data_IF_653417681683
#
_entry.id   IF_653417681683
#
_cell.length_a   1.000
_cell.length_b   1.000
_cell.length_c   1.000
_cell.angle_alpha   90.00
_cell.angle_beta   90.00
_cell.angle_gamma   90.00
#
_symmetry.space_group_name_H-M   'P 1'
#
loop_
_entity.id
_entity.type
_entity.pdbx_description
1 polymer ?
#
# COMPACT_ATOMS: atom_id res chain seq x y z
N UNK A 1 -30.29 -3.91 22.83
CA UNK A 1 -30.20 -5.64 22.76
C UNK A 1 -28.53 -5.84 22.11
N UNK A 2 -28.24 -6.75 22.86
CA UNK A 2 -26.85 -7.19 21.60
C UNK A 2 -26.93 -7.89 20.30
N UNK A 3 -28.04 -8.01 20.05
CA UNK A 3 -28.55 -8.49 18.54
C UNK A 3 -28.81 -7.14 17.81
N UNK A 4 -29.49 -5.80 17.71
CA UNK A 4 -29.25 -4.77 17.17
C UNK A 4 -27.99 -4.15 17.35
N UNK A 5 -27.04 -4.21 18.10
CA UNK A 5 -25.90 -3.72 18.47
C UNK A 5 -24.80 -4.24 17.45
N UNK A 6 -25.05 -5.98 17.07
CA UNK A 6 -24.53 -6.27 15.96
C UNK A 6 -24.69 -6.13 14.79
N UNK A 7 -26.23 -5.53 14.33
CA UNK A 7 -27.05 -5.06 13.13
C UNK A 7 -26.49 -4.16 13.18
N UNK A 8 -26.43 -3.36 14.09
CA UNK A 8 -25.71 -1.84 13.60
C UNK A 8 -24.72 -1.75 13.02
N UNK A 9 -23.63 -2.97 13.97
CA UNK A 9 -21.94 -3.06 13.88
C UNK A 9 -21.74 -3.27 12.23
N UNK A 10 -22.70 -4.21 11.86
CA UNK A 10 -22.39 -5.00 10.22
C UNK A 10 -22.98 -3.81 9.56
N UNK A 11 -23.64 -2.93 9.55
CA UNK A 11 -23.94 -2.33 8.63
C UNK A 11 -22.94 -1.02 8.52
N UNK A 12 -22.52 -0.91 9.80
CA UNK A 12 -21.46 0.11 9.69
C UNK A 12 -20.59 -0.17 9.09
N UNK A 13 -19.84 -1.41 9.04
CA UNK A 13 -18.30 -2.42 8.78
C UNK A 13 -18.88 -2.71 7.39
N UNK A 14 -19.93 -2.79 6.76
CA UNK A 14 -19.96 -2.90 5.05
C UNK A 14 -19.93 -1.66 4.19
N UNK A 15 -19.73 -1.04 4.89
CA UNK A 15 -19.54 0.27 3.81
C UNK A 15 -18.13 0.52 3.85
N UNK A 16 -17.43 0.23 4.47
CA UNK A 16 -15.64 0.52 5.26
C UNK A 16 -14.90 -1.12 4.25
N UNK A 17 -15.77 -1.88 4.61
CA UNK A 17 -15.15 -3.32 4.31
C UNK A 17 -15.33 -2.86 2.05
N UNK A 18 -16.54 -2.60 1.82
CA UNK A 18 -16.80 -2.71 0.42
C UNK A 18 -15.69 -1.41 -0.26
N UNK A 19 -15.98 -0.29 0.57
CA UNK A 19 -14.46 0.72 -0.46
C UNK A 19 -13.49 0.54 -0.34
N UNK A 20 -12.70 -0.46 0.95
CA UNK A 20 -11.57 -0.92 0.72
C UNK A 20 -11.10 -1.82 -0.36
N UNK A 21 -12.23 -2.61 -0.41
CA UNK A 21 -11.76 -3.84 -1.56
C UNK A 21 -12.46 -3.34 -3.09
N UNK A 22 -13.03 -2.01 -3.38
CA UNK A 22 -13.55 -1.90 -4.70
C UNK A 22 -12.25 -0.93 -5.23
N UNK A 23 -11.54 -0.35 -4.26
CA UNK A 23 -10.36 0.47 -5.11
C UNK A 23 -9.47 -0.28 -5.18
N UNK A 24 -8.89 -1.78 -4.20
CA UNK A 24 -7.94 -2.71 -4.74
C UNK A 24 -8.63 -3.30 -6.26
N UNK A 25 -9.85 -3.64 -6.15
CA UNK A 25 -10.53 -3.96 -7.71
C UNK A 25 -10.21 -3.02 -8.65
N UNK A 26 -10.57 -1.93 -8.88
CA UNK A 26 -9.81 -1.05 -9.81
C UNK A 26 -9.13 -1.61 -10.15
N UNK A 27 -7.82 -1.45 -9.21
CA UNK A 27 -6.40 -1.39 -9.85
C UNK A 27 -6.06 -2.98 -10.29
N UNK A 28 -6.73 -3.99 -9.84
CA UNK A 28 -6.49 -5.46 -10.78
C UNK A 28 -7.27 -5.19 -11.62
N UNK A 29 -8.55 -4.79 -12.08
CA UNK A 29 -9.43 -5.20 -13.25
C UNK A 29 -8.69 -4.09 -14.43
N UNK A 30 -7.92 -2.87 -14.25
CA UNK A 30 -7.04 -2.22 -15.26
C UNK A 30 -6.14 -2.80 -15.35
N UNK A 31 -5.22 -3.74 -14.61
CA UNK A 31 -3.82 -4.23 -14.54
C UNK A 31 -4.18 -6.07 -16.24
N UNK A 32 -5.62 -6.24 -15.36
CA UNK A 32 -6.11 -7.45 -16.36
C UNK A 32 -6.28 -7.15 -17.66
N UNK A 33 -7.00 -5.86 -17.89
CA UNK A 33 -7.08 -5.39 -18.90
C UNK A 33 -5.68 -5.17 -19.57
N UNK A 34 -5.12 -4.23 -19.05
CA UNK A 34 -3.96 -3.15 -19.69
C UNK A 34 -2.56 -4.20 -19.93
N UNK A 35 -2.53 -5.52 -18.62
CA UNK A 35 -1.20 -6.07 -18.23
C UNK A 35 -0.62 -6.96 -19.65
N UNK A 36 0.01 -7.60 -19.29
CA UNK A 36 0.60 -8.89 -20.14
C UNK A 36 1.43 -9.61 -19.35
N UNK A 37 1.64 -10.87 -19.54
CA UNK A 37 2.59 -12.03 -18.94
C UNK A 37 2.30 -11.89 -17.48
N UNK A 38 2.91 -11.89 -16.71
CA UNK A 38 2.98 -12.35 -15.34
C UNK A 38 1.85 -11.49 -14.49
N UNK A 39 1.74 -9.77 -14.95
CA UNK A 39 1.36 -8.91 -14.27
C UNK A 39 -0.22 -9.37 -14.62
N UNK A 40 -0.65 -10.04 -15.97
CA UNK A 40 -2.36 -9.86 -15.93
C UNK A 40 -2.47 -11.68 -14.90
N UNK A 41 -2.14 -12.58 -14.93
CA UNK A 41 -2.10 -13.51 -13.74
C UNK A 41 -1.71 -13.09 -12.61
N UNK A 42 -1.52 -12.18 -11.93
CA UNK A 42 -0.84 -11.56 -11.13
C UNK A 42 -2.20 -10.85 -10.49
N UNK A 43 -2.59 -9.96 -11.62
CA UNK A 43 -4.06 -9.04 -11.04
C UNK A 43 -5.41 -9.92 -11.47
N UNK A 44 -5.72 -11.05 -11.74
CA UNK A 44 -6.88 -12.35 -11.88
C UNK A 44 -6.80 -12.96 -10.60
N UNK A 45 -5.24 -13.41 -9.92
CA UNK A 45 -5.30 -13.74 -8.52
C UNK A 45 -5.64 -13.07 -7.60
N UNK A 46 -4.96 -12.09 -7.82
CA UNK A 46 -5.76 -10.48 -6.69
C UNK A 46 -7.27 -10.58 -7.04
N UNK A 47 -7.61 -10.04 -7.69
CA UNK A 47 -9.18 -10.10 -8.12
C UNK A 47 -10.59 -11.06 -7.48
N UNK A 48 -9.92 -12.13 -7.58
CA UNK A 48 -10.70 -13.82 -6.98
C UNK A 48 -10.21 -13.49 -5.62
N UNK A 49 -9.07 -13.05 -5.38
CA UNK A 49 -9.08 -13.11 -3.46
C UNK A 49 -9.53 -12.10 -2.97
N UNK A 50 -9.70 -11.45 -3.16
CA UNK A 50 -10.38 -9.70 -2.82
C UNK A 50 -12.02 -10.28 -3.10
N UNK A 51 -12.99 -10.84 -4.09
CA UNK A 51 -14.04 -11.37 -3.85
C UNK A 51 -14.06 -12.57 -2.99
N UNK A 52 -13.60 -13.13 -3.50
CA UNK A 52 -13.48 -14.47 -1.62
C UNK A 52 -13.70 -13.29 -0.25
N UNK A 53 -12.34 -12.96 -0.13
CA UNK A 53 -12.36 -11.78 1.08
C UNK A 53 -13.87 -11.25 1.38
N UNK A 54 -13.97 -10.75 0.32
CA UNK A 54 -15.08 -9.60 0.48
C UNK A 54 -16.57 -10.68 0.60
N UNK A 55 -17.02 -12.02 0.23
CA UNK A 55 -17.94 -12.96 0.54
C UNK A 55 -17.92 -13.32 1.85
N UNK A 56 -16.29 -13.54 2.20
CA UNK A 56 -16.06 -13.97 3.62
C UNK A 56 -16.27 -13.49 4.72
N UNK A 57 -16.06 -11.97 4.75
CA UNK A 57 -16.17 -11.17 5.55
C UNK A 57 -17.83 -10.52 5.44
N UNK A 58 -18.17 -10.23 4.40
CA UNK A 58 -19.96 -9.99 4.53
C UNK A 58 -21.20 -11.08 4.92
N UNK A 59 -20.93 -12.03 4.38
CA UNK A 59 -21.72 -13.50 4.57
C UNK A 59 -20.88 -13.95 5.50
N UNK A 60 -19.61 -14.88 5.81
CA UNK A 60 -19.59 -15.92 6.15
C UNK A 60 -19.28 -16.13 7.55
N UNK A 61 -18.66 -14.79 7.71
CA UNK A 61 -18.45 -13.66 9.32
C UNK A 61 -19.62 -13.44 9.98
N UNK A 62 -20.74 -12.76 8.97
CA UNK A 62 -21.87 -12.88 9.57
C UNK A 62 -22.90 -13.71 10.36
N UNK A 63 -22.96 -15.11 9.28
CA UNK A 63 -24.28 -15.83 9.68
C UNK A 63 -22.82 -16.65 11.09
N UNK A 64 -21.66 -16.79 11.04
CA UNK A 64 -20.79 -17.02 12.05
C UNK A 64 -21.33 -15.97 13.34
N UNK A 65 -21.03 -15.01 13.46
CA UNK A 65 -21.66 -14.39 14.52
C UNK A 65 -22.86 -14.67 14.79
N UNK A 66 -23.78 -14.61 14.01
CA UNK A 66 -25.56 -14.76 14.45
C UNK A 66 -25.92 -16.35 14.78
N UNK A 67 -24.81 -16.81 14.62
CA UNK A 67 -25.04 -18.43 15.14
C UNK A 67 -24.48 -18.66 16.22
N UNK A 68 -23.37 -18.08 16.84
CA UNK A 68 -22.77 -17.57 17.40
C UNK A 68 -23.55 -17.23 19.04
N UNK A 69 -24.61 -16.09 18.68
CA UNK A 69 -25.89 -15.37 19.24
C UNK A 69 -26.63 -16.45 19.71
N UNK A 70 -27.39 -16.78 18.30
CA UNK A 70 -28.16 -18.12 18.17
C UNK A 70 -28.04 -19.29 19.59
N UNK A 71 -26.73 -20.02 19.50
CA UNK A 71 -26.12 -21.28 20.30
C UNK A 71 -26.29 -20.15 22.20
N UNK A 72 -26.57 -19.04 22.39
CA UNK A 72 -26.38 -18.50 23.75
C UNK A 72 -25.36 -18.00 24.18
N UNK A 73 -24.87 -17.45 23.44
CA UNK A 73 -23.72 -16.38 23.78
C UNK A 73 -23.76 -15.04 23.66
N UNK A 74 -25.05 -14.67 24.23
CA UNK A 74 -25.71 -13.28 24.64
C UNK A 74 -24.99 -12.48 24.81
N UNK A 75 -24.16 -12.55 25.52
CA UNK A 75 -23.28 -11.39 26.70
C UNK A 75 -22.31 -10.72 25.55
N UNK A 76 -22.13 -9.08 25.90
CA UNK A 76 -21.52 -8.60 25.56
C UNK A 76 -19.83 -8.74 25.36
N UNK A 77 -19.46 -9.36 26.64
CA UNK A 77 -17.95 -9.81 26.61
C UNK A 77 -17.40 -10.65 25.80
N UNK A 78 -18.53 -11.09 24.81
CA UNK A 78 -17.61 -12.42 23.97
C UNK A 78 -17.36 -11.43 22.58
N UNK A 79 -18.50 -9.96 22.20
CA UNK A 79 -18.44 -9.45 21.41
C UNK A 79 -17.41 -8.01 21.61
N UNK A 80 -17.36 -7.55 22.32
CA UNK A 80 -16.41 -6.44 22.79
C UNK A 80 -15.61 -6.51 23.84
N UNK A 81 -14.62 -6.09 23.86
CA UNK A 81 -13.55 -6.03 25.25
C UNK A 81 -14.10 -4.75 25.87
N UNK A 82 -14.75 -4.23 27.14
CA UNK A 82 -14.59 -2.88 27.89
C UNK A 82 -13.37 -2.30 28.08
N UNK A 83 -12.82 -1.42 27.15
CA UNK A 83 -11.49 -0.31 27.49
C UNK A 83 -11.99 -0.10 28.64
N UNK A 84 -11.72 0.03 29.97
CA UNK A 84 -11.71 0.45 31.07
C UNK A 84 -11.27 2.34 31.16
N UNK A 85 -10.07 2.90 30.06
CA UNK A 85 -9.30 3.68 30.45
C UNK A 85 -9.64 4.70 28.90
N UNK A 86 -10.07 5.81 29.27
CA UNK A 86 -9.85 6.96 28.48
C UNK A 86 -8.82 6.83 27.73
N UNK A 87 -8.64 6.56 25.98
CA UNK A 87 -7.54 6.94 25.39
C UNK A 87 -6.92 8.01 25.30
N UNK A 88 -5.70 8.07 25.88
CA UNK A 88 -4.54 9.15 25.79
C UNK A 88 -4.50 10.09 24.57
N UNK A 89 -5.11 11.02 24.01
CA UNK A 89 -4.96 11.37 22.89
C UNK A 89 -3.37 11.86 22.55
N UNK A 90 -3.34 11.87 21.27
CA UNK A 90 -1.68 12.09 21.06
C UNK A 90 -1.96 13.12 19.98
N UNK A 91 -0.71 14.26 20.08
CA UNK A 91 -0.97 15.37 19.55
C UNK A 91 0.32 15.25 18.23
N UNK A 92 -0.42 14.61 17.19
CA UNK A 92 -0.23 14.23 15.75
C UNK A 92 0.59 15.40 15.17
N UNK A 93 -0.25 15.93 15.01
CA UNK A 93 -0.28 17.33 13.95
C UNK A 93 0.89 18.57 14.82
N UNK A 94 0.98 18.17 16.13
CA UNK A 94 2.09 18.72 16.75
C UNK A 94 3.53 18.68 16.39
N UNK A 95 3.50 17.38 15.68
CA UNK A 95 4.70 16.98 15.28
C UNK A 95 5.18 16.77 14.10
N UNK A 96 3.94 17.26 13.20
CA UNK A 96 3.71 17.18 11.75
C UNK A 96 5.03 17.37 10.84
N UNK A 97 6.17 18.41 11.41
CA UNK A 97 6.95 18.36 10.47
C UNK A 97 8.21 17.33 11.03
N UNK A 98 8.04 16.36 12.10
CA UNK A 98 8.81 15.84 12.13
C UNK A 98 8.95 14.13 11.07
N UNK A 99 7.21 14.12 10.75
CA UNK A 99 6.84 13.06 10.20
C UNK A 99 7.45 13.23 8.65
N UNK A 100 6.41 14.33 8.40
CA UNK A 100 6.95 15.19 6.82
C UNK A 100 8.74 14.75 6.50
N UNK A 101 9.31 15.62 7.66
CA UNK A 101 10.98 15.44 7.45
C UNK A 101 11.36 13.89 7.12
N UNK A 102 10.82 12.85 8.32
CA UNK A 102 11.22 11.50 7.93
C UNK A 102 10.81 10.87 6.41
N UNK A 103 9.28 11.21 6.41
CA UNK A 103 9.00 10.83 4.91
C UNK A 103 10.22 11.42 3.46
N UNK A 104 10.16 12.44 3.52
CA UNK A 104 11.10 13.35 2.29
C UNK A 104 12.85 12.89 2.57
N UNK A 105 12.96 12.45 3.62
CA UNK A 105 14.85 11.94 3.98
C UNK A 105 14.24 10.39 3.36
N UNK A 106 13.49 9.73 3.72
CA UNK A 106 13.57 8.38 2.79
C UNK A 106 13.31 8.73 1.34
N UNK A 107 12.71 9.11 0.90
CA UNK A 107 12.47 9.38 -0.57
C UNK A 107 13.70 9.73 -1.05
N UNK A 108 14.50 11.25 -0.36
CA UNK A 108 15.66 12.05 -1.21
C UNK A 108 17.09 10.52 -1.37
N UNK A 109 17.07 9.85 0.24
CA UNK A 109 18.05 8.49 0.06
C UNK A 109 17.60 7.98 -1.37
N UNK A 110 16.31 7.36 -1.67
CA UNK A 110 16.32 6.70 -2.85
C UNK A 110 16.49 7.54 -4.46
N UNK A 111 16.56 8.26 -4.10
CA UNK A 111 16.87 9.23 -5.70
C UNK A 111 18.70 9.85 -5.26
N UNK A 112 19.03 9.76 -4.52
CA UNK A 112 20.19 9.85 -4.09
C UNK A 112 21.26 8.52 -4.53
N UNK A 113 20.50 7.57 -4.51
CA UNK A 113 21.00 6.25 -4.12
C UNK A 113 21.28 5.63 -6.04
N UNK A 114 19.58 6.13 -6.76
CA UNK A 114 19.50 6.07 -8.13
C UNK A 114 20.29 7.09 -9.03
N UNK A 115 21.15 8.34 -8.47
CA UNK A 115 21.96 9.20 -9.05
C UNK A 115 23.38 8.26 -8.88
N UNK A 116 23.92 8.21 -7.43
CA UNK A 116 25.38 7.36 -7.77
C UNK A 116 25.00 5.84 -8.19
N UNK A 117 24.25 5.19 -8.72
CA UNK A 117 24.17 4.01 -9.34
C UNK A 117 24.65 4.72 -11.16
N UNK A 118 23.44 5.52 -11.41
CA UNK A 118 23.77 5.92 -12.87
C UNK A 118 24.92 6.42 -13.09
N UNK A 119 25.72 6.93 -11.63
CA UNK A 119 26.92 7.76 -12.05
C UNK A 119 28.17 6.55 -12.19
N UNK A 120 27.97 5.34 -11.50
CA UNK A 120 28.84 4.42 -11.83
C UNK A 120 28.45 3.57 -12.67
N UNK A 121 26.93 3.76 -13.81
CA UNK A 121 26.78 2.91 -15.66
C UNK A 121 26.36 1.97 -15.05
N UNK A 122 25.94 1.57 -13.48
CA UNK A 122 24.96 0.24 -13.47
C UNK A 122 23.57 0.31 -13.64
N UNK A 123 23.05 1.92 -14.17
CA UNK A 123 21.61 2.42 -14.26
C UNK A 123 21.05 2.65 -13.09
N UNK A 124 19.96 3.85 -13.40
CA UNK A 124 19.69 3.93 -11.91
C UNK A 124 18.69 3.47 -10.77
N UNK A 125 18.05 2.02 -11.88
CA UNK A 125 17.50 1.31 -11.33
C UNK A 125 17.59 -0.37 -12.01
N UNK A 126 17.34 -1.02 -11.07
CA UNK A 126 18.10 -2.75 -11.62
C UNK A 126 16.55 -3.41 -12.37
N UNK A 127 16.38 -2.76 -13.98
CA UNK A 127 15.46 -3.67 -14.72
C UNK A 127 15.76 -4.97 -14.91
N UNK A 128 14.50 -6.05 -14.23
CA UNK A 128 14.33 -7.36 -14.76
C UNK A 128 14.52 -7.52 -16.15
N UNK A 129 15.02 -9.14 -16.67
CA UNK A 129 14.38 -9.04 -18.29
C UNK A 129 13.31 -9.04 -18.99
N UNK A 130 12.09 -9.08 -18.06
CA UNK A 130 10.40 -8.50 -18.64
C UNK A 130 11.10 -7.64 -19.02
N UNK A 131 11.64 -6.38 -18.73
CA UNK A 131 11.39 -5.16 -18.88
C UNK A 131 12.69 -4.48 -19.60
N UNK A 132 14.00 -5.27 -20.08
CA UNK A 132 14.92 -4.89 -20.58
C UNK A 132 15.08 -5.78 -21.44
N UNK A 133 14.47 -7.03 -21.92
CA UNK A 133 15.07 -7.79 -22.94
C UNK A 133 16.16 -8.61 -23.04
N UNK A 134 16.63 -9.42 -23.25
CA UNK A 134 17.52 -10.14 -22.82
C UNK A 134 17.29 -12.14 -23.33
N UNK A 135 18.24 -12.82 -22.67
CA UNK A 135 18.50 -13.92 -22.94
C UNK A 135 17.95 -14.82 -21.51
N UNK A 136 17.21 -15.40 -20.89
CA UNK A 136 17.52 -16.47 -19.77
C UNK A 136 18.10 -17.49 -19.74
N UNK A 137 19.38 -18.35 -19.48
CA UNK A 137 19.52 -19.53 -19.30
C UNK A 137 19.75 -20.05 -18.11
N UNK A 138 18.85 -21.10 -18.19
CA UNK A 138 18.51 -22.00 -16.83
C UNK A 138 19.57 -23.05 -17.06
N UNK A 139 20.67 -23.77 -16.03
CA UNK A 139 21.41 -24.55 -16.03
C UNK A 139 21.32 -25.14 -14.88
N UNK A 140 21.21 -26.61 -15.01
CA UNK A 140 21.23 -27.78 -14.02
C UNK A 140 22.85 -27.96 -13.40
N UNK A 141 23.48 -27.81 -12.58
CA UNK A 141 24.65 -28.06 -12.18
C UNK A 141 24.52 -29.42 -11.42
N UNK A 142 25.52 -29.91 -11.48
CA UNK A 142 25.96 -31.31 -11.05
C UNK A 142 26.24 -30.68 -9.19
N UNK A 143 27.09 -29.74 -9.03
CA UNK A 143 27.22 -29.04 -7.49
C UNK A 143 26.20 -28.29 -7.24
N UNK A 144 25.94 -28.09 -6.32
CA UNK A 144 25.03 -26.80 -5.00
C UNK A 144 26.01 -25.77 -5.19
N UNK A 145 26.20 -25.18 -5.94
CA UNK A 145 27.02 -23.28 -5.81
C UNK A 145 26.26 -22.99 -4.70
N UNK A 146 27.24 -22.09 -3.79
CA UNK A 146 27.21 -21.08 -2.77
C UNK A 146 26.71 -19.37 -3.97
N UNK A 147 25.93 -18.66 -3.33
CA UNK A 147 25.95 -17.31 -4.24
C UNK A 147 27.33 -16.88 -4.75
N UNK A 148 28.60 -16.50 -3.52
CA UNK A 148 29.38 -16.42 -3.63
C UNK A 148 29.91 -17.15 -4.67
N UNK A 149 30.64 -18.30 -4.68
CA UNK A 149 30.58 -18.98 -5.66
C UNK A 149 30.22 -18.61 -7.28
N UNK A 150 29.37 -18.58 -7.20
CA UNK A 150 28.17 -18.28 -8.76
C UNK A 150 28.85 -17.13 -9.04
N UNK A 151 29.47 -15.93 -8.01
CA UNK A 151 29.56 -14.85 -8.47
C UNK A 151 31.41 -15.06 -8.99
N UNK A 152 31.79 -15.89 -8.13
CA UNK A 152 32.89 -15.68 -9.00
C UNK A 152 33.50 -16.47 -9.84
N UNK A 153 32.92 -17.68 -9.94
CA UNK A 153 33.24 -18.64 -10.91
C UNK A 153 32.50 -18.75 -12.24
N UNK A 154 31.13 -18.79 -11.89
CA UNK A 154 30.20 -19.06 -13.30
C UNK A 154 29.81 -17.58 -13.69
N UNK A 155 29.70 -16.52 -13.25
CA UNK A 155 29.37 -14.68 -14.04
C UNK A 155 30.61 -14.36 -14.63
N UNK A 156 32.11 -14.92 -14.64
CA UNK A 156 33.17 -14.29 -15.27
C UNK A 156 33.39 -15.50 -16.63
N UNK A 157 32.71 -16.58 -16.21
CA UNK A 157 33.13 -17.18 -17.56
C UNK A 157 31.77 -16.68 -18.67
N UNK A 158 30.45 -16.13 -18.08
CA UNK A 158 29.31 -16.08 -18.36
C UNK A 158 29.65 -14.56 -19.45
N UNK A 159 30.11 -13.64 -18.63
CA UNK A 159 30.63 -12.25 -19.36
C UNK A 159 31.81 -12.53 -20.40
N UNK A 160 33.00 -13.59 -20.33
CA UNK A 160 34.08 -13.73 -20.89
C UNK A 160 33.79 -14.40 -22.91
N UNK A 161 32.69 -15.20 -22.22
CA UNK A 161 31.84 -15.66 -23.45
C UNK A 161 31.11 -15.01 -24.36
N UNK A 162 29.88 -14.12 -23.77
CA UNK A 162 28.80 -13.36 -23.98
C UNK A 162 28.84 -11.84 -24.00
N UNK A 163 30.08 -11.47 -23.73
CA UNK A 163 30.55 -9.62 -23.93
C UNK A 163 29.60 -9.03 -22.98
N UNK A 164 28.69 -9.69 -21.93
CA UNK A 164 27.94 -8.81 -21.36
C UNK A 164 28.62 -8.86 -19.76
N UNK A 165 28.66 -7.39 -19.98
CA UNK A 165 29.65 -6.68 -17.99
C UNK A 165 28.37 -6.97 -17.05
N UNK A 166 27.01 -6.85 -17.52
CA UNK A 166 25.88 -7.03 -16.72
C UNK A 166 24.88 -8.11 -16.75
N UNK A 167 25.98 -9.41 -16.34
CA UNK A 167 25.03 -10.27 -16.18
C UNK A 167 24.67 -10.90 -14.62
N UNK A 168 23.52 -11.08 -14.70
CA UNK A 168 22.66 -11.69 -13.59
C UNK A 168 22.73 -13.12 -13.12
N UNK A 169 23.22 -13.52 -12.56
CA UNK A 169 23.23 -15.00 -11.93
C UNK A 169 22.17 -15.55 -10.50
N UNK A 170 21.02 -16.00 -10.44
CA UNK A 170 20.11 -16.47 -9.86
C UNK A 170 20.25 -18.03 -9.45
N UNK A 171 20.48 -18.21 -8.36
CA UNK A 171 20.13 -19.70 -7.37
C UNK A 171 19.00 -19.83 -7.29
N UNK A 172 18.45 -21.13 -7.96
CA UNK A 172 16.71 -21.49 -7.39
C UNK A 172 16.97 -22.33 -6.20
N UNK A 173 15.99 -21.84 -5.22
CA UNK A 173 15.60 -22.28 -4.07
C UNK A 173 15.68 -23.76 -4.20
N UNK A 174 16.28 -24.75 -3.10
CA UNK A 174 16.41 -26.21 -2.70
C UNK A 174 16.56 -26.69 -4.53
N UNK A 175 17.20 -26.37 -4.87
CA UNK A 175 17.93 -26.88 -6.11
C UNK A 175 19.20 -26.30 -6.48
N UNK A 176 19.86 -27.45 -7.57
CA UNK A 176 21.25 -27.20 -8.31
C UNK A 176 21.14 -26.00 -9.52
N UNK A 177 19.87 -25.43 -9.58
CA UNK A 177 19.55 -25.03 -10.76
C UNK A 177 19.96 -23.31 -10.55
N UNK A 178 20.80 -22.80 -11.63
CA UNK A 178 20.89 -21.50 -11.46
C UNK A 178 20.45 -20.56 -13.12
N UNK A 179 19.66 -19.76 -12.55
CA UNK A 179 19.06 -18.84 -14.28
C UNK A 179 20.03 -17.32 -13.69
N UNK A 180 20.59 -17.64 -15.34
CA UNK A 180 21.62 -16.69 -16.02
C UNK A 180 20.97 -15.88 -17.03
N UNK A 181 20.95 -14.45 -16.27
CA UNK A 181 20.63 -13.60 -17.41
C UNK A 181 21.20 -12.40 -18.45
N UNK A 182 21.18 -12.83 -19.00
CA UNK A 182 22.77 -11.57 -20.17
C UNK A 182 21.50 -11.31 -21.07
N UNK A 183 22.32 -10.33 -22.10
CA UNK A 183 21.90 -9.37 -22.73
C UNK A 183 21.30 -10.65 -24.14
N UNK A 184 20.42 -10.16 -24.96
CA UNK A 184 19.96 -10.99 -25.95
C UNK A 184 21.01 -11.57 -26.55
N UNK A 185 21.16 -13.39 -26.70
CA UNK A 185 22.06 -13.49 -27.52
C UNK A 185 21.28 -14.34 -28.63
N UNK A 186 22.41 -14.20 -29.89
CA UNK A 186 21.43 -15.21 -30.92
C UNK A 186 22.01 -16.99 -30.55
N UNK A 187 22.15 -17.49 -31.84
CA UNK A 187 21.64 -19.06 -32.17
C UNK A 187 23.45 -19.21 -31.32
N UNK A 188 24.30 -19.04 -31.89
CA UNK A 188 25.69 -19.26 -32.42
C UNK A 188 26.38 -18.19 -30.64
N UNK A 189 25.92 -17.69 -30.36
CA UNK A 189 26.39 -17.22 -28.58
C UNK A 189 25.67 -18.16 -27.63
N UNK A 190 24.36 -18.44 -27.93
CA UNK A 190 23.75 -19.37 -26.89
C UNK A 190 24.36 -20.98 -26.96
N UNK A 191 24.49 -21.14 -28.46
CA UNK A 191 25.90 -22.64 -27.93
C UNK A 191 27.12 -22.58 -27.57
N UNK A 192 27.54 -21.42 -28.15
CA UNK A 192 29.01 -20.95 -27.24
C UNK A 192 29.00 -20.85 -25.88
N UNK A 193 28.09 -20.62 -25.40
CA UNK A 193 27.64 -20.34 -23.46
C UNK A 193 27.69 -21.38 -23.38
N UNK A 194 26.58 -22.57 -23.57
CA UNK A 194 26.39 -24.05 -23.87
C UNK A 194 27.53 -25.03 -23.61
N UNK A 195 28.09 -24.50 -24.62
CA UNK A 195 29.51 -25.51 -24.36
C UNK A 195 30.90 -25.07 -23.44
N UNK A 196 31.04 -23.80 -23.28
CA UNK A 196 31.66 -23.32 -22.28
C UNK A 196 31.27 -23.34 -21.04
N UNK A 197 29.74 -23.82 -20.57
CA UNK A 197 29.45 -24.15 -19.42
C UNK A 197 29.33 -25.74 -19.34
N UNK A 198 29.59 -26.42 -20.35
CA UNK A 198 29.59 -27.88 -20.59
C UNK A 198 31.00 -28.37 -19.94
N UNK A 199 31.78 -27.25 -20.91
CA UNK A 199 33.50 -27.68 -20.51
C UNK A 199 34.13 -27.15 -19.28
N UNK A 200 33.71 -26.23 -19.00
CA UNK A 200 34.05 -25.74 -17.59
C UNK A 200 33.82 -26.37 -16.28
N UNK A 201 32.67 -26.74 -16.71
CA UNK A 201 31.49 -27.01 -15.15
C UNK A 201 30.77 -28.35 -15.46
N UNK A 202 31.26 -29.56 -16.66
CA UNK A 202 30.69 -30.14 -16.56
C UNK A 202 29.44 -30.68 -17.37
N UNK A 203 28.69 -29.55 -17.24
CA UNK A 203 27.13 -30.04 -17.48
C UNK A 203 26.60 -30.07 -18.62
N UNK A 204 25.54 -31.24 -18.18
CA UNK A 204 25.04 -31.35 -19.71
C UNK A 204 24.31 -30.23 -20.72
N UNK A 205 24.41 -30.49 -21.47
CA UNK A 205 23.74 -29.24 -22.58
C UNK A 205 22.13 -29.62 -22.94
N UNK A 206 22.10 -30.80 -22.63
CA UNK A 206 20.48 -31.14 -23.16
C UNK A 206 19.59 -30.52 -21.73
N UNK A 207 20.16 -30.08 -20.58
CA UNK A 207 19.41 -30.00 -19.47
C UNK A 207 19.32 -28.27 -19.54
N UNK A 208 20.19 -27.71 -20.25
CA UNK A 208 20.53 -25.98 -20.71
C UNK A 208 19.17 -25.36 -21.34
N UNK A 209 18.46 -25.05 -20.35
CA UNK A 209 17.20 -24.23 -21.22
C UNK A 209 17.53 -22.54 -21.71
N UNK A 210 16.72 -22.18 -22.31
CA UNK A 210 16.96 -20.48 -22.77
C UNK A 210 15.71 -19.97 -23.25
N UNK A 211 15.47 -19.24 -22.64
CA UNK A 211 14.44 -18.46 -22.78
C UNK A 211 14.54 -16.67 -23.47
N UNK A 212 14.35 -16.46 -24.68
CA UNK A 212 14.59 -15.28 -25.22
C UNK A 212 13.65 -14.33 -24.94
N UNK A 213 13.79 -13.55 -24.30
CA UNK A 213 12.77 -11.90 -24.65
C UNK A 213 13.27 -10.50 -25.20
N UNK A 214 12.80 -10.53 -26.50
CA UNK A 214 13.04 -9.36 -27.46
C UNK A 214 13.06 -8.34 -26.84
N UNK A 215 13.40 -7.10 -27.17
CA UNK A 215 13.75 -5.81 -26.73
C UNK A 215 12.23 -5.22 -27.18
N UNK A 216 11.29 -4.97 -28.15
CA UNK A 216 10.53 -4.73 -28.53
C UNK A 216 9.29 -5.36 -27.40
N UNK A 217 9.26 -6.57 -27.18
CA UNK A 217 8.42 -7.72 -26.31
C UNK A 217 8.64 -6.46 -25.18
N UNK A 218 9.55 -6.67 -24.23
CA UNK A 218 10.12 -6.08 -23.50
C UNK A 218 9.48 -4.24 -23.49
N UNK A 219 9.78 -3.70 -24.56
CA UNK A 219 9.86 -2.06 -24.18
C UNK A 219 8.16 -1.85 -24.26
N UNK A 220 7.12 -2.85 -24.81
CA UNK A 220 5.65 -2.96 -24.94
C UNK A 220 5.28 -3.14 -23.60
N UNK A 221 5.88 -4.21 -22.96
CA UNK A 221 5.31 -5.07 -21.37
C UNK A 221 5.96 -3.41 -20.75
N UNK A 222 6.76 -2.80 -20.66
CA UNK A 222 7.17 -2.11 -19.88
C UNK A 222 6.14 -0.16 -20.02
N UNK A 223 6.09 -0.35 -21.28
CA UNK A 223 4.40 0.73 -21.44
C UNK A 223 3.59 0.45 -21.43
N UNK A 224 3.07 -0.81 -21.45
CA UNK A 224 1.60 -1.11 -20.89
C UNK A 224 1.29 -1.20 -19.22
N UNK A 225 2.36 -1.61 -18.87
CA UNK A 225 2.62 -1.60 -17.03
C UNK A 225 2.42 0.16 -16.60
N UNK A 226 3.38 0.98 -17.57
CA UNK A 226 3.46 2.27 -17.01
C UNK A 226 2.00 2.83 -17.24
N UNK A 227 1.27 2.67 -18.16
CA UNK A 227 0.00 3.08 -18.22
C UNK A 227 -0.62 2.37 -17.73
N UNK A 228 -1.05 1.02 -17.36
CA UNK A 228 -1.81 0.27 -16.12
C UNK A 228 -2.07 0.95 -14.98
N UNK A 229 -0.63 0.97 -14.54
CA UNK A 229 -0.52 2.22 -13.34
C UNK A 229 -1.33 3.25 -13.16
N UNK A 230 -0.90 4.37 -14.13
CA UNK A 230 -1.57 5.79 -14.50
C UNK A 230 -3.30 5.78 -14.13
N UNK A 231 -3.29 4.84 -15.60
CA UNK A 231 -5.12 4.60 -15.14
C UNK A 231 -5.21 3.93 -13.95
N UNK A 232 -5.40 3.26 -13.33
CA UNK A 232 -5.20 2.70 -11.85
C UNK A 232 -5.47 3.56 -11.45
N UNK A 233 -4.25 4.39 -11.11
CA UNK A 233 -4.14 5.78 -9.83
C UNK A 233 -5.49 6.90 -10.56
N UNK A 234 -5.59 7.32 -11.80
CA UNK A 234 -6.73 7.65 -12.24
C UNK A 234 -8.50 7.43 -11.48
N UNK A 235 -8.44 5.94 -11.97
CA UNK A 235 -9.60 5.27 -11.83
C UNK A 235 -9.96 5.40 -10.12
N UNK A 236 -8.76 5.11 -9.64
CA UNK A 236 -9.08 5.51 -7.81
C UNK A 236 -9.19 6.71 -7.30
N UNK A 237 -8.79 7.65 -7.95
CA UNK A 237 -8.75 8.68 -7.32
C UNK A 237 -9.95 9.25 -7.62
N UNK A 238 -10.93 8.98 -9.17
CA UNK A 238 -12.22 9.36 -9.34
C UNK A 238 -12.99 8.55 -8.30
N UNK A 239 -12.94 7.59 -7.91
CA UNK A 239 -13.77 6.45 -6.69
C UNK A 239 -13.73 7.39 -5.64
N UNK A 240 -12.37 7.71 -5.53
CA UNK A 240 -11.91 8.59 -3.84
C UNK A 240 -12.98 10.11 -3.87
N UNK A 241 -12.56 10.83 -5.04
CA UNK A 241 -13.33 12.17 -5.02
C UNK A 241 -15.32 11.72 -5.31
N UNK A 242 -15.77 10.68 -5.89
CA UNK A 242 -17.24 10.71 -5.82
C UNK A 242 -17.52 10.07 -4.47
N UNK A 243 -17.01 9.58 -3.42
CA UNK A 243 -16.93 8.39 -2.36
C UNK A 243 -17.27 9.73 -1.36
N UNK A 244 -15.71 10.39 -1.25
CA UNK A 244 -15.75 11.38 -0.15
C UNK A 244 -16.47 12.82 -0.52
N UNK A 245 -16.31 12.95 -1.45
CA UNK A 245 -17.26 14.66 -1.94
C UNK A 245 -16.95 15.59 -1.75
N UNK A 246 -15.60 15.48 -1.11
CA UNK A 246 -14.72 16.91 -0.43
C UNK A 246 -13.49 16.82 -0.97
N UNK A 247 -13.13 17.76 -1.97
CA UNK A 247 -11.92 17.93 -2.47
C UNK A 247 -10.61 17.70 -1.61
N UNK A 248 -10.44 17.92 -0.75
CA UNK A 248 -9.24 17.96 0.45
C UNK A 248 -9.23 17.17 0.61
N UNK A 249 -10.27 16.48 0.91
CA UNK A 249 -10.08 14.37 1.26
C UNK A 249 -9.44 13.61 0.41
N UNK A 250 -9.59 14.04 -0.52
CA UNK A 250 -10.06 13.33 -2.06
C UNK A 250 -7.90 13.84 -2.06
N UNK A 251 -8.04 15.02 -2.50
CA UNK A 251 -6.42 15.64 -2.17
C UNK A 251 -5.53 14.80 -1.59
N UNK A 252 -5.52 15.31 -0.19
CA UNK A 252 -4.50 14.75 0.86
C UNK A 252 -4.51 12.95 0.69
N UNK A 253 -5.64 12.40 0.20
CA UNK A 253 -5.08 11.23 -0.04
C UNK A 253 -4.33 10.69 -1.30
N UNK A 254 -4.38 11.70 -1.98
CA UNK A 254 -3.68 11.35 -3.02
C UNK A 254 -2.05 11.76 -2.99
N UNK A 255 -1.94 12.86 -2.12
CA UNK A 255 -0.70 13.14 -1.81
C UNK A 255 0.24 11.78 -1.03
N UNK A 256 -1.18 11.46 -0.22
CA UNK A 256 -0.34 10.10 0.60
C UNK A 256 -0.04 9.24 -0.17
N UNK A 257 -0.89 8.74 -0.79
CA UNK A 257 -0.23 7.80 -2.42
C UNK A 257 1.15 7.64 -2.82
N UNK A 258 1.26 9.25 -3.48
CA UNK A 258 2.19 9.02 -4.06
C UNK A 258 3.31 9.06 -3.42
N UNK A 259 3.35 9.45 -1.97
CA UNK A 259 4.30 9.10 -0.57
C UNK A 259 4.72 7.78 -1.00
N UNK A 260 3.11 6.97 -0.73
CA UNK A 260 3.56 5.62 -0.42
C UNK A 260 4.40 4.68 -1.78
N UNK A 261 4.12 4.65 -3.03
CA UNK A 261 4.67 4.81 -3.76
C UNK A 261 6.31 5.17 -4.21
N UNK A 262 6.30 6.50 -3.93
CA UNK A 262 7.83 6.94 -3.65
C UNK A 262 8.84 6.21 -2.62
N UNK A 263 8.18 5.96 -1.51
CA UNK A 263 9.21 5.21 -0.44
C UNK A 263 9.41 3.57 -1.24
N UNK A 264 8.07 2.95 -1.61
CA UNK A 264 8.74 1.85 -2.11
C UNK A 264 9.54 1.85 -3.28
N UNK A 265 9.53 3.01 -4.19
CA UNK A 265 10.21 3.26 -5.23
C UNK A 265 11.80 3.09 -4.77
N UNK A 266 11.67 4.17 -3.90
CA UNK A 266 13.41 4.52 -3.02
C UNK A 266 14.06 2.68 -2.31
N UNK A 267 12.96 2.17 -1.96
CA UNK A 267 13.05 0.46 -1.02
C UNK A 267 13.90 0.21 -2.40
N UNK A 268 13.21 0.03 -3.82
CA UNK A 268 14.04 -0.97 -5.14
C UNK A 268 15.15 -0.34 -5.12
N UNK A 269 15.41 1.20 -5.48
CA UNK A 269 16.22 1.95 -5.50
C UNK A 269 17.82 1.20 -4.99
N UNK A 270 17.09 1.34 -3.29
CA UNK A 270 18.49 1.37 -2.42
C UNK A 270 18.88 -0.40 -2.16
N UNK A 271 17.40 -1.58 -2.36
CA UNK A 271 18.02 -2.75 -2.34
C UNK A 271 18.60 -3.30 -3.96
N UNK A 272 18.44 -2.46 -4.50
CA UNK A 272 18.41 -3.26 -6.04
C UNK A 272 17.62 -3.89 -6.17
N UNK A 273 16.46 -3.65 -5.73
CA UNK A 273 15.12 -4.98 -6.15
C UNK A 273 14.79 -5.22 -7.69
N UNK A 274 14.72 -5.90 -8.42
CA UNK A 274 14.54 -6.26 -9.61
C UNK A 274 13.17 -5.41 -10.04
N UNK A 275 13.03 -4.69 -11.04
CA UNK A 275 11.99 -3.74 -11.42
C UNK A 275 11.52 -4.36 -12.40
N UNK A 276 10.30 -5.44 -12.45
CA UNK A 276 9.36 -6.30 -13.94
C UNK A 276 8.14 -6.25 -13.12
N UNK A 277 7.69 -7.04 -13.59
CA UNK A 277 6.10 -7.12 -13.30
C UNK A 277 5.85 -7.34 -11.84
N UNK A 278 6.32 -7.99 -11.44
CA UNK A 278 6.59 -7.73 -9.49
C UNK A 278 6.70 -6.69 -9.16
N UNK A 279 7.07 -5.56 -9.57
CA UNK A 279 7.08 -4.05 -9.17
C UNK A 279 5.64 -3.27 -9.21
N UNK A 280 5.11 -3.86 -10.55
CA UNK A 280 3.76 -3.18 -10.95
C UNK A 280 2.83 -3.76 -10.03
N UNK A 281 2.93 -5.17 -9.63
CA UNK A 281 2.09 -5.82 -8.58
C UNK A 281 2.71 -5.61 -7.25
N UNK A 282 3.41 -5.28 -6.99
CA UNK A 282 3.81 -5.02 -5.84
C UNK A 282 3.13 -3.04 -4.95
N UNK A 283 3.08 -2.13 -6.32
CA UNK A 283 2.86 -0.78 -6.43
C UNK A 283 1.32 -0.74 -6.09
N UNK A 284 0.89 -2.02 -7.38
CA UNK A 284 -0.38 -1.60 -7.12
C UNK A 284 -1.32 -2.20 -5.68
N UNK A 285 -0.94 -3.19 -5.00
CA UNK A 285 -1.12 -3.54 -4.12
C UNK A 285 -1.15 -2.80 -2.76
N UNK A 286 0.12 -2.55 -2.58
CA UNK A 286 0.59 -0.91 -1.84
C UNK A 286 -0.14 0.17 -1.82
N UNK A 287 -0.82 0.80 -2.83
CA UNK A 287 -1.56 1.61 -3.25
C UNK A 287 -3.27 1.47 -2.53
N UNK A 288 -3.99 -0.22 -3.04
CA UNK A 288 -4.71 -0.60 -2.71
C UNK A 288 -5.20 -0.74 -1.18
N UNK A 289 -3.78 -1.12 -0.69
CA UNK A 289 -3.68 -1.41 0.85
C UNK A 289 -3.73 0.08 1.75
N UNK A 290 -2.94 0.96 1.25
CA UNK A 290 -2.74 2.33 2.28
C UNK A 290 -3.94 3.19 2.33
N UNK A 291 -4.77 2.73 1.24
CA UNK A 291 -6.02 4.25 0.87
C UNK A 291 -6.99 3.28 1.68
N UNK A 292 -6.96 1.99 1.77
CA UNK A 292 -7.92 1.19 3.29
C UNK A 292 -8.06 2.17 4.23
N UNK A 293 -6.43 1.84 4.93
CA UNK A 293 -6.35 2.74 6.13
C UNK A 293 -6.73 4.44 6.20
N UNK A 294 -6.47 4.98 4.88
CA UNK A 294 -6.24 5.93 4.82
C UNK A 294 -8.22 6.45 4.94
N UNK A 295 -8.97 5.36 4.19
CA UNK A 295 -10.36 5.64 4.21
C UNK A 295 -11.01 6.06 5.44
N UNK A 296 -10.42 4.68 6.59
CA UNK A 296 -10.77 4.37 8.19
C UNK A 296 -10.75 5.81 8.66
N UNK A 297 -9.65 6.02 8.79
CA UNK A 297 -9.11 7.43 9.76
C UNK A 297 -10.25 8.75 8.98
N UNK A 298 -10.43 8.75 7.25
CA UNK A 298 -10.99 9.79 6.97
C UNK A 298 -12.48 9.81 7.22
N UNK A 299 -13.24 8.50 7.46
CA UNK A 299 -14.52 7.96 7.79
C UNK A 299 -14.35 8.63 9.34
N UNK A 300 -13.12 8.59 10.12
CA UNK A 300 -13.34 9.52 11.67
C UNK A 300 -13.50 10.74 11.53
N UNK A 301 -12.68 10.92 11.05
CA UNK A 301 -12.95 12.39 10.92
C UNK A 301 -14.20 12.99 10.33
N UNK A 302 -14.68 12.80 9.67
CA UNK A 302 -15.87 12.48 8.80
C UNK A 302 -16.92 13.04 9.90
N UNK A 303 -17.15 11.60 10.58
CA UNK A 303 -18.01 11.11 11.78
C UNK A 303 -17.48 12.23 12.82
N UNK A 304 -16.60 12.71 13.64
CA UNK A 304 -16.20 13.46 14.76
C UNK A 304 -16.61 15.28 14.16
N UNK A 305 -16.42 15.24 12.55
CA UNK A 305 -17.25 16.60 12.04
C UNK A 305 -18.44 16.98 12.06
N UNK A 306 -19.26 15.83 12.15
CA UNK A 306 -20.57 16.06 12.50
C UNK A 306 -21.24 15.49 13.70
N UNK A 307 -20.43 15.26 14.36
CA UNK A 307 -20.50 15.17 16.12
C UNK A 307 -20.60 16.23 16.95
N UNK A 308 -18.82 17.19 16.28
CA UNK A 308 -18.84 17.84 16.83
C UNK A 308 -18.81 19.53 16.47
N UNK A 309 -19.47 20.72 17.41
CA UNK A 309 -19.27 22.23 16.39
C UNK A 309 -18.45 22.92 16.74
N UNK A 310 -17.27 22.87 15.19
CA UNK A 310 -16.11 23.51 15.19
C UNK A 310 -16.25 25.39 14.97
N UNK A 311 -15.40 25.87 15.73
CA UNK A 311 -15.87 27.25 15.95
C UNK A 311 -13.95 27.73 15.36
N UNK A 312 -13.04 27.03 15.51
CA UNK A 312 -11.45 27.39 15.65
C UNK A 312 -10.85 26.86 15.06
N UNK A 313 -9.46 26.85 14.94
CA UNK A 313 -8.52 25.89 14.11
C UNK A 313 -7.54 24.56 15.59
N UNK A 314 -7.77 25.26 16.41
CA UNK A 314 -7.54 24.34 17.42
C UNK A 314 -8.37 23.54 17.64
N UNK A 315 -9.88 23.49 17.67
CA UNK A 315 -10.74 22.48 17.45
C UNK A 315 -10.64 21.74 16.11
N UNK A 316 -10.44 22.14 15.41
CA UNK A 316 -9.98 20.86 14.22
C UNK A 316 -8.69 20.48 14.48
N UNK A 317 -7.64 21.25 15.22
CA UNK A 317 -6.71 20.18 15.34
C UNK A 317 -6.89 19.15 16.35
N UNK A 318 -7.66 19.45 17.58
CA UNK A 318 -8.45 18.43 18.29
C UNK A 318 -8.69 16.79 17.85
N UNK A 319 -10.20 17.33 17.15
CA UNK A 319 -11.04 16.90 16.51
C UNK A 319 -9.75 15.74 15.74
N UNK A 320 -9.04 15.82 14.81
CA UNK A 320 -8.02 15.33 13.72
C UNK A 320 -7.19 14.33 14.66
N UNK A 321 -6.51 15.21 16.13
CA UNK A 321 -5.77 13.84 16.51
C UNK A 321 -6.74 12.91 17.70
N UNK A 322 -7.88 13.09 17.75
CA UNK A 322 -8.79 12.74 18.34
C UNK A 322 -9.17 11.29 17.51
N UNK A 323 -9.38 12.03 15.59
CA UNK A 323 -9.89 10.53 15.21
C UNK A 323 -8.63 10.13 14.89
N UNK A 324 -7.37 10.10 14.69
CA UNK A 324 -6.14 9.36 14.55
C UNK A 324 -6.10 8.10 15.85
N UNK A 325 -6.34 8.85 16.84
CA UNK A 325 -6.00 8.42 18.00
C UNK A 325 -6.82 7.15 18.19
N UNK A 326 -8.14 7.37 17.92
CA UNK A 326 -9.34 6.56 17.82
C UNK A 326 -9.08 5.34 16.93
N UNK A 327 -8.40 5.54 15.89
CA UNK A 327 -8.16 4.23 14.96
C UNK A 327 -7.00 3.68 15.05
N UNK A 328 -5.93 4.22 15.66
CA UNK A 328 -4.42 3.80 16.03
C UNK A 328 -4.21 2.26 15.82
N UNK A 329 -5.01 2.05 17.18
CA UNK A 329 -4.85 0.54 17.43
C UNK A 329 -5.63 -0.37 16.19
N UNK A 330 -6.92 -0.03 15.52
CA UNK A 330 -7.34 -0.94 14.65
C UNK A 330 -6.15 -0.32 13.41
N UNK A 331 -5.62 0.22 12.64
CA UNK A 331 -4.66 0.61 12.27
C UNK A 331 -2.91 -0.40 12.19
N UNK A 332 -2.73 -0.21 13.65
CA UNK A 332 -1.89 -0.58 13.83
C UNK A 332 -1.60 -2.08 14.00
N UNK A 333 -2.94 -2.88 14.40
CA UNK A 333 -3.20 -4.44 14.87
C UNK A 333 -3.54 -5.08 13.06
N UNK A 334 -4.00 -4.23 12.27
CA UNK A 334 -4.29 -4.47 10.56
C UNK A 334 -2.75 -4.58 9.97
N UNK A 335 -2.16 -3.77 10.13
CA UNK A 335 -1.06 -3.41 9.34
C UNK A 335 0.35 -4.50 10.28
N UNK A 336 0.27 -5.24 11.66
CA UNK A 336 1.05 -5.98 11.71
C UNK A 336 0.75 -7.42 11.57
N UNK A 337 -0.65 -7.73 11.34
CA UNK A 337 -1.23 -8.98 10.50
C UNK A 337 -0.46 -9.18 9.39
N UNK A 338 -0.87 -8.30 8.46
CA UNK A 338 -0.38 -7.97 7.42
C UNK A 338 1.45 -8.28 6.98
N UNK A 339 2.09 -7.03 7.58
CA UNK A 339 3.32 -7.71 7.57
C UNK A 339 4.00 -8.72 8.30
N UNK A 340 3.08 -9.58 8.85
CA UNK A 340 3.34 -11.00 9.63
C UNK A 340 2.79 -12.11 8.76
N UNK A 341 2.13 -11.93 7.84
CA UNK A 341 1.73 -12.86 6.98
C UNK A 341 2.50 -12.71 5.40
N UNK A 342 3.19 -11.57 5.11
CA UNK A 342 4.06 -11.07 3.95
C UNK A 342 5.67 -11.47 4.65
N UNK A 343 5.93 -10.97 5.89
CA UNK A 343 7.14 -12.20 6.79
C UNK A 343 7.33 -13.26 6.58
N UNK A 344 6.03 -13.81 6.50
CA UNK A 344 6.27 -15.58 6.55
C UNK A 344 5.99 -15.71 5.27
N UNK A 345 5.60 -15.16 4.03
CA UNK A 345 5.88 -15.41 2.82
C UNK A 345 7.37 -14.72 2.49
N UNK A 346 7.62 -14.26 2.94
CA UNK A 346 9.38 -13.77 2.87
C UNK A 346 10.16 -14.87 3.22
N UNK A 347 10.50 -15.13 4.63
CA UNK A 347 11.05 -16.83 4.76
C UNK A 347 10.79 -17.67 4.69
N UNK A 348 9.44 -18.32 4.07
CA UNK A 348 9.18 -19.46 3.40
C UNK A 348 9.18 -19.68 2.30
N UNK A 349 8.86 -18.99 0.98
CA UNK A 349 8.31 -17.92 0.03
C UNK A 349 9.93 -18.62 -1.05
N UNK A 350 9.66 -19.13 -1.79
CA UNK A 350 10.38 -19.47 -3.34
C UNK A 350 11.39 -18.00 -3.84
N UNK A 351 12.79 -18.42 -3.87
CA UNK A 351 13.38 -16.52 -4.29
C UNK A 351 12.94 -15.56 -5.07
N UNK A 352 12.37 -15.86 -6.26
CA UNK A 352 10.93 -15.13 -6.79
C UNK A 352 10.14 -14.36 -5.97
N UNK A 353 9.65 -14.81 -5.01
CA UNK A 353 8.46 -14.14 -4.39
C UNK A 353 9.43 -13.40 -3.12
N UNK A 354 10.55 -13.66 -2.71
CA UNK A 354 11.27 -12.97 -1.68
C UNK A 354 11.85 -11.36 -1.87
N UNK A 355 12.03 -11.21 -2.99
CA UNK A 355 11.67 -9.47 -3.44
C UNK A 355 10.41 -8.93 -3.51
N UNK A 356 9.69 -9.71 -4.07
CA UNK A 356 8.13 -9.12 -3.65
C UNK A 356 7.88 -8.82 -2.45
N UNK A 357 8.13 -9.95 -1.23
CA UNK A 357 7.43 -9.62 -0.30
C UNK A 357 8.34 -8.60 0.82
N UNK A 358 9.90 -8.35 0.12
CA UNK A 358 10.82 -7.61 0.89
C UNK A 358 10.17 -6.16 0.98
N UNK A 359 9.64 -5.92 -0.55
CA UNK A 359 9.05 -5.06 -1.38
C UNK A 359 7.41 -4.32 -0.38
N UNK A 360 6.92 -5.76 -0.18
CA UNK A 360 5.97 -5.24 -0.13
C UNK A 360 5.54 -5.39 1.55
N UNK A 361 6.64 -5.56 2.27
CA UNK A 361 6.41 -5.32 3.93
C UNK A 361 7.10 -3.49 3.84
N UNK A 362 8.25 -3.12 2.82
CA UNK A 362 8.46 -2.11 2.91
C UNK A 362 7.25 -0.86 2.84
N UNK A 363 6.46 -1.42 1.82
CA UNK A 363 5.21 -0.37 1.78
C UNK A 363 3.92 -0.59 3.01
N UNK A 364 3.90 -2.13 3.56
CA UNK A 364 3.09 -2.10 4.11
C UNK A 364 3.07 -0.84 5.69
N UNK A 365 4.74 -0.97 5.94
CA UNK A 365 5.42 0.19 7.18
C UNK A 365 4.94 1.62 6.40
N UNK A 366 5.24 1.64 5.15
CA UNK A 366 5.63 3.06 4.35
C UNK A 366 3.51 3.81 4.62
N UNK A 367 2.98 3.24 4.52
CA UNK A 367 1.47 3.02 3.55
C UNK A 367 0.52 3.05 5.84
N UNK A 368 1.40 2.12 6.13
CA UNK A 368 0.81 2.30 7.84
C UNK A 368 1.22 3.78 8.06
N UNK A 369 2.77 4.17 8.40
CA UNK A 369 3.01 5.43 8.21
C UNK A 369 2.17 6.75 7.79
N UNK A 370 2.23 6.83 6.67
CA UNK A 370 1.64 7.41 5.95
C UNK A 370 0.53 8.07 6.18
N UNK A 371 -0.93 6.61 6.26
CA UNK A 371 -1.61 6.94 6.53
C UNK A 371 -2.28 7.78 7.81
N UNK A 372 -1.03 7.16 8.93
CA UNK A 372 -1.56 8.15 10.46
C UNK A 372 -0.37 9.04 10.95
N UNK A 373 0.48 9.20 10.03
CA UNK A 373 1.33 10.48 10.33
C UNK A 373 1.06 11.70 9.44
N UNK A 374 0.67 11.30 7.98
CA UNK A 374 0.84 12.36 6.95
C UNK A 374 -0.88 12.90 6.67
N UNK A 375 -1.65 11.82 6.39
CA UNK A 375 -2.57 11.94 5.82
C UNK A 375 -3.65 13.24 6.48
N UNK A 376 -3.79 12.92 7.90
CA UNK A 376 -4.77 13.42 8.60
C UNK A 376 -4.28 15.12 9.09
N UNK A 377 -2.70 15.42 9.02
CA UNK A 377 -1.99 16.42 9.02
C UNK A 377 -2.09 17.25 7.51
N UNK A 378 -2.17 16.45 6.50
CA UNK A 378 -2.24 17.19 5.12
C UNK A 378 -3.71 17.82 4.89
N UNK A 379 -4.73 16.82 5.20
CA UNK A 379 -6.17 17.16 5.50
C UNK A 379 -6.42 18.62 5.85
N UNK A 380 -5.75 18.47 7.19
CA UNK A 380 -5.55 19.05 8.00
C UNK A 380 -4.89 21.14 7.83
N UNK A 381 -4.10 20.81 6.93
CA UNK A 381 -3.22 22.02 6.67
C UNK A 381 -4.17 22.73 5.41
N UNK A 382 -4.32 21.40 4.21
CA UNK A 382 -6.01 21.73 3.15
C UNK A 382 -6.89 22.38 3.84
N UNK A 383 -7.31 21.92 5.09
CA UNK A 383 -8.73 22.69 5.74
C UNK A 383 -8.77 24.11 6.07
N UNK A 384 -7.29 24.20 6.39
CA UNK A 384 -6.97 25.22 7.09
C UNK A 384 -6.83 26.81 6.65
N UNK A 385 -5.71 26.37 5.50
CA UNK A 385 -5.37 27.33 4.39
C UNK A 385 -6.39 27.73 3.31
N UNK A 386 -6.73 27.29 2.60
CA UNK A 386 -8.10 27.14 1.89
C UNK A 386 -9.34 27.11 2.46
N UNK A 387 -9.86 27.29 3.47
CA UNK A 387 -10.81 27.13 4.47
C UNK A 387 -11.06 28.61 5.58
N UNK A 388 -10.45 29.73 5.07
CA UNK A 388 -10.11 30.92 6.10
C UNK A 388 -11.43 31.24 6.30
N UNK A 389 -11.92 31.57 5.32
CA UNK A 389 -13.45 32.37 4.77
C UNK A 389 -14.22 31.40 5.49
N UNK A 390 -14.89 30.33 5.08
CA UNK A 390 -15.11 29.44 6.20
C UNK A 390 -15.23 29.65 7.29
N UNK A 391 -14.17 29.85 8.38
CA UNK A 391 -14.00 30.05 9.70
C UNK A 391 -14.36 31.27 10.18
N UNK A 392 -13.94 32.44 9.09
CA UNK A 392 -14.51 33.79 9.51
C UNK A 392 -16.09 34.30 9.28
N UNK A 393 -16.69 33.26 8.23
CA UNK A 393 -18.09 33.12 8.22
C UNK A 393 -18.52 32.87 9.28
N UNK A 394 -18.29 31.63 9.92
CA UNK A 394 -19.36 31.04 10.73
C UNK A 394 -18.74 31.75 11.90
N UNK A 395 -17.92 32.12 12.32
CA UNK A 395 -17.37 33.28 13.41
C UNK A 395 -17.91 34.64 13.40
N UNK A 396 -18.70 35.01 11.97
CA UNK A 396 -19.27 36.40 11.85
C UNK A 396 -20.82 36.08 11.96
N UNK A 397 -21.14 34.58 11.57
CA UNK A 397 -22.43 34.05 12.22
C UNK A 397 -22.81 34.02 13.47
N UNK A 398 -21.55 33.52 13.90
CA UNK A 398 -22.12 32.98 15.67
C UNK A 398 -21.82 34.09 16.20
N UNK A 399 -21.18 35.52 16.46
CA UNK A 399 -21.38 36.53 16.85
C UNK A 399 -22.78 37.49 16.35
N UNK A 400 -23.53 37.52 15.03
CA UNK A 400 -24.63 37.99 15.09
C UNK A 400 -25.85 37.37 15.43
N UNK A 401 -25.54 36.06 15.81
CA UNK A 401 -26.83 35.76 17.03
C UNK A 401 -27.39 36.54 18.21
N UNK A 402 -28.09 37.32 18.18
CA UNK A 402 -28.43 38.28 19.43
C UNK A 402 -29.06 37.15 20.65
N UNK A 403 -27.99 37.87 21.45
CA UNK A 403 -28.15 37.26 23.27
C UNK A 403 -29.22 36.55 23.03
N UNK A 404 -29.83 35.05 23.44
CA UNK A 404 -30.89 35.55 23.62
C UNK A 404 -31.37 35.68 25.10
N UNK A 405 -31.93 37.06 25.17
CA UNK A 405 -32.28 37.20 26.83
C UNK A 405 -32.90 35.94 27.23
N UNK A 406 -32.39 35.61 28.50
CA UNK A 406 -32.52 34.81 29.25
C UNK A 406 -33.96 35.39 30.02
N UNK A 407 -35.16 34.87 29.61
CA UNK A 407 -36.39 35.39 30.61
C UNK A 407 -35.89 34.95 31.90
N UNK A 408 -35.79 35.82 32.68
CA UNK A 408 -35.70 35.56 34.62
C UNK A 408 -37.32 35.13 34.79
N UNK A 409 -37.04 33.69 34.88
CA UNK A 409 -38.14 33.15 35.43
C UNK A 409 -39.20 34.04 36.93
N UNK A 410 -38.50 34.76 37.58
CA UNK A 410 -38.73 35.28 38.80
C UNK A 410 -39.86 36.63 38.73
N UNK A 411 -39.83 37.27 37.23
CA UNK A 411 -40.83 38.41 36.93
C UNK A 411 -42.25 37.41 37.16
N UNK A 412 -42.84 36.47 36.93
CA UNK A 412 -44.20 36.11 36.65
C UNK A 412 -44.79 36.03 38.29
N UNK A 413 -44.11 35.66 39.15
CA UNK A 413 -44.12 35.64 40.46
C UNK A 413 -44.82 37.50 41.48
N UNK A 414 -44.47 38.48 40.79
CA UNK A 414 -44.63 39.85 41.37
C UNK A 414 -46.13 40.24 40.78
N UNK A 415 -46.77 39.93 39.58
CA UNK A 415 -48.10 40.21 39.53
C UNK A 415 -48.82 39.10 39.90
N UNK A 416 -48.66 38.60 40.27
CA UNK A 416 -50.24 37.58 40.83
C UNK A 416 -50.49 38.28 42.59
N UNK A 417 -49.29 38.82 43.04
CA UNK A 417 -49.59 39.46 44.53
C UNK A 417 -50.38 40.86 44.28
N UNK A 418 -50.63 41.37 43.17
CA UNK A 418 -51.54 43.18 43.69
C UNK A 418 -52.60 42.68 43.21
N UNK A 419 -53.55 41.79 43.22
CA UNK A 419 -55.14 41.89 42.59
C UNK A 419 -55.65 40.37 43.99
N UNK A 420 -55.54 40.86 45.00
CA UNK A 420 -56.19 40.30 45.94
C UNK A 420 -56.87 41.44 46.93
#
# INVERSE_FOLDING_TARGET
SVKSALNAGFHKAMSAILDGNITTLIAAAVLWLKGSGTVKGFAQTLALGIVVSMFTALVITRIIIFSLYAIGLRDVKFYAKKFKKERKIIDFLGKKAIFFAISIAVIAAGFVTMGVQSGKGEGALNYSLEFKGGTATTVTFDKDYSIKEIDSKIVPVVEDVTGDHNVQAQKVKDSNQIIIKTQTLNLDEREALNNALADKFGVDTSTITAENISSTVSSEMRQDAIIAVIISAICMLIYIAIRFKDVKFGSSAIIALINDVLVVFAAYSVGRLSVGGTFIACMLTIIGYSINSTIVIFDRIRENLKLQTIRTRDDIKALVNQSISSTLVRTINTSLTTFVMVLALFICGVSSLREFALALMVGVIGGAFSSVFLTGPLWYMMKTRIGSDAVKENQAASQAQPEKITANPNRKKKKKKKRK
#
